data_IF_468377858193
#
_entry.id   IF_468377858193
#
_cell.length_a   1.000
_cell.length_b   1.000
_cell.length_c   1.000
_cell.angle_alpha   90.00
_cell.angle_beta   90.00
_cell.angle_gamma   90.00
#
_symmetry.space_group_name_H-M   'P 1'
#
loop_
_entity.id
_entity.type
_entity.pdbx_description
1 polymer ?
#
# COMPACT_ATOMS: atom_id res chain seq x y z
N UNK A 1 16.05 7.72 19.66
CA UNK A 1 15.57 8.83 18.54
C UNK A 1 15.63 8.82 16.86
N UNK A 2 14.48 8.97 16.10
CA UNK A 2 15.38 8.81 14.45
C UNK A 2 16.18 9.93 14.47
N UNK A 3 16.73 10.11 13.07
CA UNK A 3 17.85 10.57 12.57
C UNK A 3 16.99 11.57 11.95
N UNK A 4 17.85 12.73 11.66
CA UNK A 4 17.26 13.82 10.87
C UNK A 4 16.46 13.63 9.65
N UNK A 5 17.19 12.93 8.64
CA UNK A 5 17.35 11.80 7.39
C UNK A 5 16.18 11.19 7.45
N UNK A 6 15.71 11.12 8.51
CA UNK A 6 14.73 9.88 8.80
C UNK A 6 13.28 11.06 8.92
N UNK A 7 13.23 12.10 9.67
CA UNK A 7 12.32 13.28 9.39
C UNK A 7 11.99 13.75 8.08
N UNK A 8 13.46 14.12 7.46
CA UNK A 8 13.31 14.61 6.39
C UNK A 8 12.50 13.83 5.29
N UNK A 9 12.95 12.71 5.03
CA UNK A 9 12.51 11.61 4.63
C UNK A 9 10.64 11.35 4.54
N UNK A 10 10.15 11.25 6.13
CA UNK A 10 9.26 11.08 6.10
C UNK A 10 8.25 12.32 5.69
N UNK A 11 9.28 13.72 5.69
CA UNK A 11 8.28 14.92 5.04
C UNK A 11 7.90 14.52 3.74
N UNK A 12 8.79 14.46 3.06
CA UNK A 12 9.19 13.89 1.76
C UNK A 12 7.60 13.17 1.15
N UNK A 13 7.66 11.98 1.91
CA UNK A 13 6.18 11.30 1.52
C UNK A 13 5.51 11.33 2.01
N UNK A 14 4.91 12.26 3.34
CA UNK A 14 4.16 12.41 3.45
C UNK A 14 3.46 13.97 2.32
N UNK A 15 4.25 14.84 1.45
CA UNK A 15 4.09 15.74 0.72
C UNK A 15 3.86 14.69 -0.46
N UNK A 16 4.35 14.10 -0.86
CA UNK A 16 4.10 13.11 -2.22
C UNK A 16 2.69 12.41 -1.62
N UNK A 17 2.32 12.15 -0.91
CA UNK A 17 1.33 11.59 -0.73
C UNK A 17 0.10 12.42 -0.64
N UNK A 18 0.28 13.44 -0.69
CA UNK A 18 -0.72 14.50 -1.09
C UNK A 18 -1.00 15.28 -2.57
N UNK A 19 -0.23 14.68 -3.16
CA UNK A 19 -0.34 14.71 -4.49
C UNK A 19 -1.40 13.73 -5.31
N UNK A 20 -2.32 14.44 -5.74
CA UNK A 20 -3.53 13.38 -6.57
C UNK A 20 -2.77 12.53 -7.62
N UNK A 21 -2.13 13.17 -8.15
CA UNK A 21 -1.59 12.48 -9.28
C UNK A 21 -0.78 11.18 -8.82
N UNK A 22 -0.53 11.06 -7.53
CA UNK A 22 0.52 9.62 -7.05
C UNK A 22 -0.71 9.01 -6.73
N UNK A 23 0.01 7.86 -7.22
CA UNK A 23 -1.52 6.33 -6.75
C UNK A 23 -0.72 5.47 -6.37
N UNK A 24 0.77 5.11 -6.34
CA UNK A 24 1.70 4.34 -5.59
C UNK A 24 2.77 4.85 -5.10
N UNK A 25 3.71 4.62 -3.86
CA UNK A 25 4.78 4.99 -3.93
C UNK A 25 5.97 3.88 -3.28
N UNK A 26 7.11 3.71 -3.85
CA UNK A 26 7.71 2.56 -3.33
C UNK A 26 8.98 3.18 -2.46
N UNK A 27 8.93 3.05 -1.32
CA UNK A 27 10.12 2.67 -0.84
C UNK A 27 11.18 1.63 -0.59
N UNK A 28 12.17 1.73 -1.14
CA UNK A 28 13.52 0.45 -1.29
C UNK A 28 14.70 0.93 -0.51
N UNK A 29 15.38 0.44 -0.67
CA UNK A 29 16.64 0.27 -0.08
C UNK A 29 17.25 -0.96 0.78
N UNK A 30 18.58 -0.70 1.10
CA UNK A 30 19.36 -1.93 1.67
C UNK A 30 18.63 -2.29 3.34
N UNK A 31 18.73 -4.01 2.65
CA UNK A 31 18.41 -4.54 4.66
C UNK A 31 18.77 -4.06 5.70
N UNK A 32 18.18 -3.70 6.60
CA UNK A 32 18.87 -2.84 8.06
C UNK A 32 18.60 -1.35 7.85
N UNK A 33 18.85 -1.00 6.68
CA UNK A 33 18.36 0.24 6.59
C UNK A 33 16.82 1.25 7.07
N UNK A 34 16.10 0.60 8.12
CA UNK A 34 14.94 1.21 8.84
C UNK A 34 13.82 1.54 8.36
N UNK A 35 13.85 0.94 6.83
CA UNK A 35 12.21 1.16 5.90
C UNK A 35 11.29 1.12 7.00
N UNK A 36 11.01 -0.62 7.57
CA UNK A 36 10.11 -0.75 7.90
C UNK A 36 9.64 0.52 9.54
N UNK A 37 10.66 0.45 10.10
CA UNK A 37 10.88 1.77 11.25
C UNK A 37 9.97 3.09 10.47
N UNK A 38 10.50 3.95 9.49
CA UNK A 38 10.21 4.38 8.77
C UNK A 38 7.95 4.23 8.75
N UNK A 39 8.11 2.94 7.43
CA UNK A 39 6.17 2.89 7.61
C UNK A 39 5.42 2.68 8.92
N UNK A 40 5.93 2.11 10.21
CA UNK A 40 5.72 1.76 10.98
C UNK A 40 5.44 3.42 11.64
N UNK A 41 6.15 4.49 11.44
CA UNK A 41 6.22 5.78 12.04
C UNK A 41 5.57 6.96 10.98
N UNK A 42 5.51 6.45 9.83
CA UNK A 42 4.22 7.12 9.04
C UNK A 42 3.13 6.42 9.18
N UNK A 43 2.78 5.39 9.48
CA UNK A 43 1.55 4.74 9.61
C UNK A 43 0.56 5.45 10.61
N UNK A 44 1.70 5.86 12.10
CA UNK A 44 1.49 6.59 12.84
C UNK A 44 0.66 7.79 12.61
N UNK A 45 1.57 8.76 12.28
CA UNK A 45 1.05 9.57 11.35
C UNK A 45 -0.15 10.02 10.73
N UNK A 46 -0.47 9.06 10.32
CA UNK A 46 -1.55 8.61 9.31
C UNK A 46 -2.71 8.72 10.10
N UNK A 47 -2.51 7.77 11.16
CA UNK A 47 -3.71 7.63 11.66
C UNK A 47 -3.82 8.79 12.66
N UNK A 48 -2.53 9.04 13.37
CA UNK A 48 -3.67 10.80 13.69
C UNK A 48 -3.96 11.57 13.22
N UNK A 49 -3.78 11.58 12.40
CA UNK A 49 -4.23 12.19 10.98
C UNK A 49 -5.92 11.86 10.20
N UNK A 50 -6.43 10.92 10.43
CA UNK A 50 -7.25 10.42 10.26
C UNK A 50 -7.46 9.93 8.71
N UNK A 51 -6.00 9.66 7.95
CA UNK A 51 -6.12 9.30 6.72
C UNK A 51 -5.40 7.69 6.43
N UNK A 52 -5.42 7.31 7.53
CA UNK A 52 -4.52 5.86 7.41
C UNK A 52 -5.99 4.64 7.34
N UNK A 53 -6.45 4.48 6.31
CA UNK A 53 -7.11 3.25 5.85
C UNK A 53 -6.96 1.92 5.86
N UNK A 54 -5.89 1.74 6.03
CA UNK A 54 -5.21 0.28 6.56
C UNK A 54 -3.60 0.02 6.71
N UNK A 55 -3.21 -0.61 6.96
CA UNK A 55 -2.04 -1.22 7.03
C UNK A 55 -1.33 -2.89 6.64
N UNK A 56 -0.53 -3.63 6.03
CA UNK A 56 -0.33 -4.90 5.99
C UNK A 56 1.68 -4.73 6.19
N UNK A 57 1.54 -5.42 7.48
CA UNK A 57 3.31 -5.42 7.53
C UNK A 57 3.26 -7.20 7.21
N UNK A 58 3.87 -7.46 6.23
CA UNK A 58 4.53 -8.95 5.86
C UNK A 58 5.88 -9.26 6.94
N UNK A 59 5.64 -10.40 7.06
CA UNK A 59 6.97 -11.13 8.35
C UNK A 59 7.25 -12.56 8.03
N UNK A 60 8.20 -12.55 7.58
CA UNK A 60 9.17 -14.00 7.17
C UNK A 60 8.21 -14.99 8.26
N UNK A 61 7.92 -16.17 8.15
CA UNK A 61 7.72 -17.09 9.26
C UNK A 61 6.61 -17.53 9.89
N UNK A 62 5.69 -16.09 9.66
CA UNK A 62 4.99 -15.74 10.30
C UNK A 62 3.43 -16.28 9.87
N UNK A 63 3.02 -17.52 10.58
CA UNK A 63 1.84 -18.09 9.72
C UNK A 63 0.28 -17.58 9.09
N UNK A 64 0.37 -16.25 9.26
CA UNK A 64 -0.61 -15.62 8.76
C UNK A 64 -0.42 -14.72 7.91
N UNK A 65 1.45 -13.47 7.93
CA UNK A 65 1.80 -12.61 8.10
C UNK A 65 2.40 -12.95 6.84
N UNK A 66 3.37 -13.99 6.17
CA UNK A 66 3.85 -14.51 5.40
C UNK A 66 2.93 -14.73 4.50
N UNK A 67 1.49 -14.55 4.01
CA UNK A 67 0.91 -14.85 3.30
C UNK A 67 0.15 -14.00 2.36
N UNK A 68 0.50 -13.59 1.24
CA UNK A 68 0.40 -12.61 0.17
C UNK A 68 -1.15 -12.71 -0.20
N UNK A 69 -1.93 -13.96 -0.17
CA UNK A 69 -3.10 -14.15 -0.25
C UNK A 69 -4.40 -13.43 0.09
N UNK A 70 -3.37 -13.23 1.65
CA UNK A 70 -4.61 -12.30 2.47
C UNK A 70 -4.72 -11.10 2.72
N UNK A 71 -3.35 -10.68 2.06
CA UNK A 71 -3.58 -9.21 1.69
C UNK A 71 -4.69 -8.02 2.02
N UNK A 72 -5.02 -8.16 0.76
CA UNK A 72 -6.35 -7.71 0.19
C UNK A 72 -7.91 -7.43 0.90
N UNK A 73 -8.04 -8.87 1.13
CA UNK A 73 -9.12 -9.16 1.97
C UNK A 73 -8.81 -7.83 3.38
N UNK A 74 -7.68 -8.41 4.07
CA UNK A 74 -7.18 -7.55 5.43
C UNK A 74 -7.39 -6.54 5.07
N UNK A 75 -6.72 -5.43 4.19
CA UNK A 75 -7.00 -4.49 3.94
C UNK A 75 -8.59 -3.38 3.74
N UNK A 76 -8.98 -5.06 2.97
CA UNK A 76 -10.90 -4.55 2.73
C UNK A 76 -11.41 -4.08 3.81
N UNK A 77 -11.27 -4.98 5.25
CA UNK A 77 -11.74 -5.27 6.10
C UNK A 77 -11.44 -4.03 6.81
N UNK A 78 -10.09 -3.53 7.00
CA UNK A 78 -9.39 -2.55 7.78
C UNK A 78 -10.31 -1.41 7.24
N UNK A 79 -10.49 -0.96 5.85
CA UNK A 79 -11.09 -0.19 5.09
C UNK A 79 -12.64 0.12 5.04
N UNK A 80 -13.48 -0.82 5.79
CA UNK A 80 -14.50 -0.84 6.07
C UNK A 80 -14.72 -0.35 8.10
N UNK A 81 -13.82 -0.39 8.32
CA UNK A 81 -13.44 -0.20 10.07
C UNK A 81 -13.16 1.36 9.81
N UNK A 82 -12.56 1.62 9.25
CA UNK A 82 -12.15 3.10 8.35
C UNK A 82 -13.11 4.02 8.31
N UNK A 83 -14.08 3.61 7.16
CA UNK A 83 -15.17 4.57 6.75
C UNK A 83 -16.83 3.42 6.42
N UNK A 84 -17.48 3.85 7.35
CA UNK A 84 -18.78 3.31 7.00
C UNK A 84 -19.46 3.14 5.72
N UNK A 85 -18.85 3.93 4.75
CA UNK A 85 -19.50 3.82 3.12
C UNK A 85 -18.77 2.54 2.39
N UNK A 86 -17.52 2.85 2.66
CA UNK A 86 -16.91 1.88 2.38
C UNK A 86 -16.95 0.10 2.83
N UNK A 87 -17.78 0.18 3.51
CA UNK A 87 -18.41 -0.98 4.67
C UNK A 87 -19.42 -1.15 3.60
N UNK A 88 -19.93 -0.39 3.95
CA UNK A 88 -22.10 -0.93 3.10
C UNK A 88 -21.45 -1.71 1.73
N UNK A 89 -19.94 -1.28 0.89
CA UNK A 89 -19.89 -1.56 -0.59
C UNK A 89 -19.10 -3.23 -0.49
N UNK A 90 -18.22 -3.22 0.64
CA UNK A 90 -17.62 -4.25 0.92
C UNK A 90 -18.43 -5.36 1.29
N UNK A 91 -19.04 -5.25 2.61
CA UNK A 91 -20.41 -6.20 2.60
C UNK A 91 -21.02 -6.47 1.43
N UNK A 92 -21.69 -5.58 0.77
CA UNK A 92 -22.64 -6.23 -0.35
C UNK A 92 -21.92 -7.33 -1.25
N UNK A 93 -20.44 -6.56 -1.44
CA UNK A 93 -19.83 -7.99 -2.59
C UNK A 93 -19.78 -9.00 -1.70
N UNK A 94 -19.31 -8.92 -0.75
CA UNK A 94 -18.73 -10.39 0.06
C UNK A 94 -20.03 -11.33 0.32
N UNK A 95 -21.24 -11.03 0.47
CA UNK A 95 -22.67 -11.29 0.26
C UNK A 95 -22.98 -11.65 -0.59
N UNK A 96 -22.64 -11.14 -1.76
CA UNK A 96 -22.81 -11.61 -2.82
C UNK A 96 -22.26 -12.63 -3.85
N UNK A 97 -20.87 -12.78 -2.92
CA UNK A 97 -19.74 -13.84 -3.14
C UNK A 97 -19.05 -13.94 -2.12
N UNK A 98 -19.29 -14.71 -1.33
CA UNK A 98 -18.33 -15.16 -0.01
C UNK A 98 -17.32 -16.03 -0.25
N UNK A 99 -17.01 -16.22 -1.14
CA UNK A 99 -15.64 -17.21 -1.83
C UNK A 99 -14.35 -15.50 -2.10
N UNK A 100 -15.18 -14.22 -2.33
CA UNK A 100 -14.45 -13.50 -2.99
C UNK A 100 -13.03 -13.09 -1.75
N UNK A 101 -13.48 -13.34 -0.75
CA UNK A 101 -12.23 -13.16 0.44
C UNK A 101 -10.90 -14.21 0.35
N UNK A 102 -11.14 -15.26 -0.59
CA UNK A 102 -10.23 -16.44 -0.66
C UNK A 102 -10.03 -16.58 -2.23
N UNK A 103 -10.40 -15.79 -3.03
CA UNK A 103 -10.80 -16.03 -4.89
C UNK A 103 -8.81 -14.94 -4.82
N UNK A 104 -8.95 -14.96 -6.17
CA UNK A 104 -7.59 -14.96 -6.83
C UNK A 104 -7.38 -13.17 -6.21
N UNK A 105 -5.88 -13.26 -5.99
CA UNK A 105 -5.32 -11.57 -5.33
C UNK A 105 -5.72 -10.67 -6.08
N UNK A 106 -6.07 -10.86 -7.97
CA UNK A 106 -6.74 -9.77 -8.68
C UNK A 106 -8.19 -9.89 -8.53
N UNK A 107 -8.89 -10.98 -7.90
CA UNK A 107 -10.20 -10.30 -7.63
C UNK A 107 -10.44 -9.62 -6.46
N UNK A 108 -9.53 -10.06 -5.78
CA UNK A 108 -9.59 -9.20 -3.92
C UNK A 108 -9.36 -7.78 -4.12
N UNK A 109 -8.33 -7.67 -4.87
CA UNK A 109 -7.76 -6.06 -5.14
C UNK A 109 -9.29 -5.27 -5.91
N UNK A 110 -9.14 -6.03 -7.51
CA UNK A 110 -10.58 -5.07 -8.02
C UNK A 110 -11.64 -4.89 -7.09
N UNK A 111 -12.26 -6.25 -6.45
CA UNK A 111 -13.71 -5.84 -6.00
C UNK A 111 -13.74 -5.79 -4.46
N UNK A 112 -12.52 -5.85 -4.13
CA UNK A 112 -12.66 -5.48 -2.07
C UNK A 112 -11.79 -4.22 -2.23
N UNK A 113 -10.86 -4.03 -3.06
CA UNK A 113 -10.25 -2.37 -2.57
C UNK A 113 -11.09 -1.39 -3.73
N UNK A 114 -10.52 -1.72 -5.01
CA UNK A 114 -10.81 -0.46 -5.78
C UNK A 114 -12.08 -0.03 -6.31
N UNK A 115 -13.15 -0.98 -6.50
CA UNK A 115 -14.05 -0.67 -6.96
C UNK A 115 -14.74 -0.54 -6.12
N UNK A 116 -15.07 -0.31 -3.96
CA UNK A 116 -15.45 -0.02 -3.26
C UNK A 116 -14.61 1.63 -3.24
N UNK A 117 -13.70 1.80 -3.16
CA UNK A 117 -12.89 3.37 -2.73
C UNK A 117 -13.42 3.84 -4.13
N UNK A 118 -13.56 3.19 -5.40
CA UNK A 118 -14.19 4.38 -6.45
C UNK A 118 -15.75 4.78 -6.85
N UNK A 119 -16.48 3.65 -5.90
CA UNK A 119 -17.86 4.08 -5.94
C UNK A 119 -18.07 5.05 -4.60
N UNK A 120 -17.02 5.60 -3.86
CA UNK A 120 -17.46 5.88 -2.29
C UNK A 120 -16.66 7.32 -2.54
N UNK A 121 -17.31 8.10 -3.63
CA UNK A 121 -16.81 9.19 -3.82
C UNK A 121 -17.27 10.56 -3.09
N UNK A 122 -16.31 11.19 -2.61
CA UNK A 122 -16.48 12.18 -1.96
C UNK A 122 -15.93 12.16 -0.47
N UNK A 123 -15.35 10.84 0.01
CA UNK A 123 -14.46 10.73 1.23
C UNK A 123 -12.89 11.32 0.95
N UNK A 124 -12.18 11.50 1.49
CA UNK A 124 -10.96 12.06 1.71
C UNK A 124 -10.02 11.18 0.84
N UNK A 125 -8.89 11.39 1.13
CA UNK A 125 -7.80 10.46 0.54
C UNK A 125 -7.55 9.48 1.35
N UNK A 126 -7.15 8.39 1.58
CA UNK A 126 -7.41 7.14 1.76
C UNK A 126 -6.11 6.52 1.51
N UNK A 127 -5.17 6.12 2.14
CA UNK A 127 -4.01 5.36 2.32
C UNK A 127 -3.69 4.08 2.74
N UNK A 128 -3.20 3.26 1.60
CA UNK A 128 -3.20 1.98 2.73
C UNK A 128 -1.36 1.76 1.99
N UNK A 129 -0.48 0.91 3.57
CA UNK A 129 0.78 0.79 3.99
C UNK A 129 0.59 -0.74 3.94
N UNK A 130 1.46 -1.21 3.04
CA UNK A 130 2.33 -2.51 2.62
C UNK A 130 3.76 -2.26 2.86
N UNK A 131 3.85 -3.36 4.07
CA UNK A 131 5.37 -3.07 4.07
C UNK A 131 6.65 -4.33 4.48
N UNK A 132 7.30 -4.89 3.79
CA UNK A 132 7.92 -6.39 3.44
C UNK A 132 7.72 -7.05 3.09
N UNK A 133 7.34 -6.60 1.32
CA UNK A 133 6.69 -7.57 0.70
C UNK A 133 7.52 -8.65 0.18
N UNK A 134 8.46 -8.23 0.27
CA UNK A 134 10.11 -9.36 0.00
C UNK A 134 10.02 -10.55 1.26
N UNK A 135 9.45 -10.47 2.59
CA UNK A 135 9.07 -11.34 3.09
C UNK A 135 7.96 -12.37 2.94
N UNK A 136 7.17 -11.58 1.53
CA UNK A 136 5.99 -12.77 1.61
C UNK A 136 6.47 -13.83 0.86
N UNK A 137 5.77 -14.96 1.51
CA UNK A 137 6.10 -16.77 0.96
C UNK A 137 5.91 -16.73 -0.16
N UNK A 138 6.91 -17.17 -0.81
CA UNK A 138 6.60 -18.09 -2.69
C UNK A 138 6.59 -16.54 -3.14
N UNK A 139 8.03 -16.86 -4.55
CA UNK A 139 8.34 -15.71 -5.28
C UNK A 139 7.23 -15.08 -6.13
N UNK A 140 6.45 -16.38 -6.66
CA UNK A 140 5.30 -16.18 -8.03
C UNK A 140 4.23 -15.31 -7.18
N UNK A 141 3.83 -15.24 -5.70
CA UNK A 141 3.03 -14.73 -5.32
C UNK A 141 3.19 -13.01 -4.97
N UNK A 142 4.29 -12.67 -4.70
CA UNK A 142 5.52 -11.60 -4.71
C UNK A 142 5.27 -10.92 -6.48
N UNK A 143 5.27 -11.81 -6.97
CA UNK A 143 5.50 -11.37 -8.82
C UNK A 143 4.15 -11.30 -9.03
N UNK A 144 3.12 -11.93 -8.31
CA UNK A 144 1.56 -11.51 -8.70
C UNK A 144 1.28 -10.77 -7.87
N UNK A 145 1.17 -10.18 -6.87
CA UNK A 145 0.93 -9.07 -5.83
C UNK A 145 1.83 -7.42 -6.61
N UNK A 146 2.62 -7.82 -6.87
CA UNK A 146 3.25 -6.15 -7.87
C UNK A 146 2.91 -6.06 -9.07
N UNK A 147 2.48 -7.32 -9.78
CA UNK A 147 2.01 -7.06 -11.26
C UNK A 147 0.35 -6.63 -10.84
N UNK A 148 -0.20 -7.08 -10.13
CA UNK A 148 -1.78 -6.62 -9.83
C UNK A 148 -1.87 -5.27 -9.08
N UNK A 149 -1.14 -4.69 -8.45
CA UNK A 149 -0.67 -3.15 -7.84
C UNK A 149 -0.02 -2.32 -9.41
N UNK A 150 0.43 -2.58 -9.82
CA UNK A 150 1.25 -2.55 -11.18
C UNK A 150 -0.36 -1.89 -12.08
N UNK A 151 -0.78 -2.84 -12.35
CA UNK A 151 -1.59 -3.04 -13.51
C UNK A 151 -3.06 -1.83 -13.11
N UNK A 152 -3.03 -1.85 -11.95
CA UNK A 152 -4.39 -0.64 -11.40
C UNK A 152 -3.72 0.37 -11.33
N UNK A 153 -2.81 0.52 -10.83
CA UNK A 153 -2.13 1.83 -10.00
C UNK A 153 -1.25 2.53 -11.07
N UNK A 154 -0.51 1.85 -11.99
CA UNK A 154 0.51 2.29 -13.04
C UNK A 154 0.10 2.23 -14.03
N UNK A 155 -0.84 2.38 -14.99
CA UNK A 155 -1.75 1.98 -15.47
C UNK A 155 -1.81 4.09 -16.14
N UNK A 156 -1.43 5.21 -15.56
CA UNK A 156 -1.29 6.18 -15.71
C UNK A 156 0.05 6.56 -15.12
N UNK A 157 1.21 6.57 -15.56
CA UNK A 157 2.83 7.52 -14.99
C UNK A 157 3.09 6.49 -13.85
N UNK A 158 3.79 5.96 -14.45
CA UNK A 158 5.70 5.55 -14.49
C UNK A 158 6.06 6.84 -14.66
N UNK A 159 6.94 7.35 -13.50
CA UNK A 159 7.95 8.08 -13.56
C UNK A 159 9.22 7.35 -13.46
N UNK A 160 10.33 7.83 -14.20
CA UNK A 160 11.89 7.37 -13.97
C UNK A 160 12.05 7.76 -12.46
N UNK A 161 12.98 6.60 -11.92
CA UNK A 161 13.46 6.32 -10.94
C UNK A 161 15.07 7.59 -11.26
N UNK A 162 15.38 8.01 -9.86
CA UNK A 162 16.18 9.15 -10.25
C UNK A 162 17.38 9.01 -11.37
N UNK A 163 17.07 9.31 -12.48
CA UNK A 163 17.98 9.73 -13.77
C UNK A 163 19.60 9.79 -12.90
N UNK A 164 20.35 8.72 -13.65
CA UNK A 164 21.59 9.21 -13.47
C UNK A 164 22.35 10.87 -13.93
N UNK A 165 22.25 11.71 -12.56
CA UNK A 165 23.38 12.95 -12.52
C UNK A 165 24.60 12.50 -13.58
N UNK A 166 24.39 13.15 -14.57
CA UNK A 166 25.38 13.36 -15.14
C UNK A 166 26.73 14.21 -14.18
N UNK A 167 28.10 13.17 -13.94
CA UNK A 167 29.00 14.63 -13.80
C UNK A 167 29.01 14.92 -14.71
N UNK A 168 29.04 16.66 -14.35
CA UNK A 168 29.40 17.82 -15.08
C UNK A 168 31.02 17.71 -14.69
N UNK A 169 31.82 17.55 -16.03
CA UNK A 169 33.00 17.63 -16.09
C UNK A 169 33.62 19.19 -14.67
N UNK A 170 33.85 18.22 -13.94
CA UNK A 170 35.02 19.57 -13.50
C UNK A 170 36.43 20.50 -14.27
N UNK A 171 36.11 21.98 -14.79
CA UNK A 171 36.98 22.11 -15.39
C UNK A 171 38.89 22.15 -15.40
#
# INVERSE_FOLDING_TARGET
MPSRDTYELLADLLRRLDDPGVRVLWLHGPAGAGKSAIMHTLCQRLQDTGRLGGSFFFKRGHPTRNNGRILFATLAHQLGIFEPSLKCSISRRVEANPTLVSDSIASQLRELVVEPCRLASGCGLRILIIDGLDECAGVPVQQELLRCIADIFCSHHALPGPANVPLQPLG
#
